data_IF_142445131586
#
_entry.id   IF_142445131586
#
_cell.length_a   1.000
_cell.length_b   1.000
_cell.length_c   1.000
_cell.angle_alpha   90.00
_cell.angle_beta   90.00
_cell.angle_gamma   90.00
#
_symmetry.space_group_name_H-M   'P 1'
#
loop_
_entity.id
_entity.type
_entity.pdbx_description
1 polymer ?
#
# COMPACT_ATOMS: atom_id res chain seq x y z
N UNK A 1 -8.49 2.51 0.08
CA UNK A 1 -8.14 3.21 -0.90
C UNK A 1 -9.40 3.37 -1.65
N UNK A 2 -9.38 4.77 -2.40
CA UNK A 2 -10.06 5.26 -3.68
C UNK A 2 -9.30 6.28 -4.22
N UNK A 3 -9.52 6.64 -5.55
CA UNK A 3 -9.14 8.06 -6.52
C UNK A 3 -6.99 7.80 -6.08
N UNK A 4 -6.31 7.09 -5.80
CA UNK A 4 -4.96 6.93 -5.16
C UNK A 4 -5.23 7.76 -4.16
N UNK A 5 -6.14 7.87 -3.31
CA UNK A 5 -6.05 8.62 -2.00
C UNK A 5 -4.71 8.44 -0.87
N UNK A 6 -4.46 6.78 -1.00
CA UNK A 6 -3.51 6.45 -0.35
C UNK A 6 -2.10 6.24 -1.43
N UNK A 7 -2.21 5.06 -1.69
CA UNK A 7 -0.86 4.71 -2.55
C UNK A 7 -1.06 6.17 -3.79
N UNK A 8 -0.38 6.93 -4.24
CA UNK A 8 -0.34 8.16 -4.96
C UNK A 8 -0.72 9.14 -4.50
N UNK A 9 -1.22 9.42 -3.11
CA UNK A 9 -1.80 10.36 -2.28
C UNK A 9 -0.94 10.45 -1.03
N UNK A 10 -1.44 10.25 -0.05
CA UNK A 10 -0.93 10.46 1.20
C UNK A 10 0.16 9.88 1.52
N UNK A 11 0.14 8.32 1.01
CA UNK A 11 1.75 8.01 1.28
C UNK A 11 2.60 8.32 0.40
N UNK A 12 4.08 8.48 0.41
CA UNK A 12 4.87 9.30 -0.22
C UNK A 12 5.68 8.40 -1.26
N UNK A 13 5.55 7.73 -1.10
CA UNK A 13 5.99 6.19 -2.30
C UNK A 13 5.57 7.02 -3.50
N UNK A 14 6.62 6.78 -4.11
CA UNK A 14 6.67 7.85 -5.63
C UNK A 14 6.22 6.63 -7.02
N UNK A 15 6.85 5.59 -6.70
CA UNK A 15 6.89 4.71 -7.66
C UNK A 15 5.60 3.79 -7.90
N UNK A 16 4.85 3.61 -8.63
CA UNK A 16 3.45 2.72 -8.99
C UNK A 16 4.20 1.49 -9.40
N UNK A 17 3.72 0.57 -8.82
CA UNK A 17 3.88 -1.32 -9.25
C UNK A 17 5.10 -1.86 -8.68
N UNK A 18 6.04 -1.50 -8.00
CA UNK A 18 7.61 -1.07 -7.31
C UNK A 18 7.77 -2.72 -7.30
N UNK A 19 6.67 -3.57 -6.82
CA UNK A 19 7.61 -5.29 -6.78
C UNK A 19 6.78 -6.05 -8.06
N UNK A 20 6.09 -5.61 -8.96
CA UNK A 20 5.69 -6.05 -10.22
C UNK A 20 4.83 -7.33 -10.01
N UNK A 21 4.19 -7.12 -9.04
CA UNK A 21 2.57 -7.52 -8.60
C UNK A 21 1.61 -7.71 -9.12
N UNK A 22 1.70 -6.04 -10.03
CA UNK A 22 0.19 -6.05 -10.33
C UNK A 22 -0.64 -6.68 -11.40
N UNK A 23 -1.39 -7.58 -10.97
CA UNK A 23 -2.02 -8.70 -11.73
C UNK A 23 -2.23 -9.73 -10.79
N UNK A 24 -1.43 -9.99 -9.83
CA UNK A 24 -1.37 -11.18 -9.47
C UNK A 24 -0.16 -12.10 -9.72
N UNK A 25 0.37 -13.00 -9.01
CA UNK A 25 1.89 -14.13 -9.12
C UNK A 25 1.81 -14.61 -10.34
N UNK A 26 1.34 -13.98 -11.19
CA UNK A 26 1.31 -15.35 -12.40
C UNK A 26 2.00 -14.47 -13.58
N UNK A 27 2.89 -15.24 -14.63
CA UNK A 27 3.89 -14.94 -15.29
C UNK A 27 3.96 -15.17 -16.90
N UNK A 28 3.69 -14.08 -17.43
CA UNK A 28 4.18 -12.54 -17.37
C UNK A 28 3.15 -11.98 -16.40
N UNK A 29 3.57 -11.34 -15.62
CA UNK A 29 3.13 -10.69 -15.09
C UNK A 29 2.83 -9.12 -15.23
N UNK A 30 1.93 -8.01 -15.27
CA UNK A 30 1.65 -6.78 -15.51
C UNK A 30 2.73 -6.03 -15.31
N UNK A 31 3.94 -5.12 -15.85
CA UNK A 31 5.07 -3.83 -15.39
C UNK A 31 4.12 -2.82 -15.75
N UNK A 32 2.94 -2.66 -15.84
CA UNK A 32 2.09 -1.30 -15.83
C UNK A 32 2.22 -0.73 -14.45
N UNK A 33 3.11 0.53 -14.51
CA UNK A 33 3.01 1.61 -15.58
C UNK A 33 4.60 1.89 -16.05
N UNK A 34 5.05 0.52 -15.76
CA UNK A 34 6.71 0.56 -16.51
C UNK A 34 6.54 0.60 -17.59
N UNK A 35 7.78 1.50 -18.18
CA UNK A 35 8.00 1.52 -19.99
C UNK A 35 9.02 1.22 -20.51
N UNK A 36 9.20 0.93 -21.16
CA UNK A 36 10.76 0.72 -22.09
C UNK A 36 11.06 1.87 -22.55
N UNK A 37 12.58 1.66 -22.47
CA UNK A 37 13.56 2.92 -23.20
C UNK A 37 14.07 1.90 -23.99
N UNK A 38 14.10 2.05 -25.49
CA UNK A 38 14.38 1.34 -26.55
C UNK A 38 13.61 0.69 -27.18
N UNK A 39 14.04 -0.26 -27.92
CA UNK A 39 12.92 -1.05 -29.30
C UNK A 39 13.96 -2.59 -28.72
N UNK A 40 12.79 -3.38 -29.45
CA UNK A 40 13.18 -5.04 -29.43
C UNK A 40 14.41 -5.33 -29.94
N UNK A 41 15.12 -4.06 -30.84
CA UNK A 41 16.42 -4.90 -31.67
C UNK A 41 17.75 -4.59 -30.07
N UNK A 42 16.94 -3.90 -29.06
CA UNK A 42 18.03 -3.10 -28.20
C UNK A 42 17.96 -3.81 -26.76
N UNK A 43 16.53 -4.38 -26.53
CA UNK A 43 15.98 -4.72 -25.12
C UNK A 43 15.10 -5.50 -25.13
N UNK A 44 15.18 -6.63 -23.94
CA UNK A 44 14.27 -7.49 -23.85
C UNK A 44 13.72 -7.23 -22.32
N UNK A 45 12.26 -6.77 -21.91
CA UNK A 45 12.04 -6.71 -20.68
C UNK A 45 10.52 -7.99 -20.58
N UNK A 46 10.60 -8.58 -19.27
CA UNK A 46 10.09 -9.46 -19.18
C UNK A 46 10.01 -9.78 -17.54
N UNK A 47 8.81 -10.31 -17.18
CA UNK A 47 8.88 -10.94 -15.55
C UNK A 47 9.25 -12.52 -15.32
N UNK A 48 9.75 -12.81 -14.27
CA UNK A 48 9.70 -14.16 -13.78
C UNK A 48 9.69 -14.64 -12.42
N UNK A 49 9.72 -15.46 -11.68
CA UNK A 49 9.22 -15.94 -10.37
C UNK A 49 10.52 -15.70 -10.07
N UNK A 50 11.53 -15.20 -9.70
CA UNK A 50 13.20 -15.40 -9.20
C UNK A 50 13.26 -14.32 -8.09
N UNK A 51 11.74 -13.61 -7.74
CA UNK A 51 12.20 -12.91 -6.96
C UNK A 51 12.95 -13.43 -5.51
N UNK A 52 13.59 -12.69 -4.42
CA UNK A 52 14.24 -13.21 -3.15
C UNK A 52 13.44 -13.53 -2.45
N UNK A 53 11.82 -12.51 -2.36
CA UNK A 53 10.79 -12.51 -1.17
C UNK A 53 10.29 -13.84 -1.36
N UNK A 54 9.64 -14.33 -0.38
CA UNK A 54 8.93 -15.30 -0.25
C UNK A 54 7.84 -15.08 -0.48
N UNK A 55 6.57 -14.05 -0.29
CA UNK A 55 5.53 -13.66 -0.53
C UNK A 55 4.97 -12.64 -1.91
N UNK A 56 6.54 -11.80 -2.36
CA UNK A 56 6.57 -11.65 -3.50
C UNK A 56 7.44 -11.95 -3.99
N UNK A 57 6.69 -12.55 -5.29
CA UNK A 57 7.75 -14.09 -5.96
C UNK A 57 8.48 -13.02 -7.42
N UNK A 58 7.32 -11.98 -7.86
CA UNK A 58 7.90 -11.88 -9.20
C UNK A 58 8.98 -10.80 -9.43
N UNK A 59 9.62 -11.07 -10.14
CA UNK A 59 10.69 -10.29 -10.55
C UNK A 59 10.98 -9.61 -11.86
N UNK A 60 11.57 -8.45 -12.04
CA UNK A 60 11.53 -7.99 -13.54
C UNK A 60 12.84 -8.39 -14.66
N UNK A 61 12.99 -8.79 -15.04
CA UNK A 61 14.03 -9.35 -16.08
C UNK A 61 13.99 -8.36 -16.96
N UNK A 62 15.24 -7.53 -17.11
CA UNK A 62 15.94 -6.93 -18.22
C UNK A 62 17.41 -7.45 -18.82
N UNK A 63 17.20 -7.81 -19.79
CA UNK A 63 18.46 -7.97 -21.31
C UNK A 63 18.29 -6.97 -21.80
N UNK A 64 19.73 -6.22 -22.19
CA UNK A 64 20.26 -5.28 -22.70
C UNK A 64 20.98 -6.36 -23.83
N UNK A 65 20.38 -6.10 -25.13
CA UNK A 65 20.82 -6.45 -26.18
C UNK A 65 21.61 -5.78 -27.35
N UNK A 66 21.81 -4.41 -27.48
CA UNK A 66 22.55 -3.78 -28.30
C UNK A 66 24.31 -3.89 -27.55
N UNK A 67 24.61 -3.66 -28.42
CA UNK A 67 26.16 -3.77 -28.84
C UNK A 67 26.76 -2.22 -28.54
N UNK A 68 26.21 -1.46 -29.23
CA UNK A 68 26.23 0.26 -29.73
C UNK A 68 25.03 0.76 -28.85
N UNK A 69 24.76 0.33 -27.36
CA UNK A 69 23.76 1.17 -27.26
C UNK A 69 23.83 2.60 -27.49
N UNK A 70 22.24 3.69 -27.20
CA UNK A 70 22.58 5.04 -27.34
C UNK A 70 23.18 5.51 -26.22
N UNK A 71 23.60 6.79 -26.71
CA UNK A 71 24.35 7.88 -25.41
C UNK A 71 23.56 7.94 -23.80
N UNK A 72 22.09 7.71 -24.02
CA UNK A 72 21.45 7.82 -22.60
C UNK A 72 21.13 6.20 -22.22
N UNK A 73 21.08 5.02 -22.80
CA UNK A 73 21.65 3.70 -22.44
C UNK A 73 19.53 3.15 -23.27
N UNK A 74 19.71 1.65 -22.48
CA UNK A 74 18.36 1.13 -22.79
C UNK A 74 18.04 0.77 -21.49
N UNK A 75 16.57 0.68 -21.30
CA UNK A 75 16.41 0.43 -19.94
C UNK A 75 14.67 0.49 -19.59
N UNK A 76 14.52 1.28 -18.72
CA UNK A 76 13.11 1.50 -18.35
C UNK A 76 12.64 2.38 -17.65
N UNK A 77 11.54 2.80 -17.57
CA UNK A 77 11.09 3.93 -16.68
C UNK A 77 9.45 4.06 -16.01
N UNK A 78 9.56 4.40 -15.30
CA UNK A 78 8.20 4.09 -14.32
C UNK A 78 7.78 6.38 -13.77
N UNK A 79 6.49 6.15 -14.70
CA UNK A 79 6.09 7.32 -14.34
C UNK A 79 4.99 8.13 -12.96
N UNK A 80 5.52 6.83 -11.72
CA UNK A 80 4.73 7.28 -11.12
C UNK A 80 3.56 7.38 -11.21
N UNK A 81 2.56 8.30 -10.08
CA UNK A 81 1.34 7.97 -9.87
C UNK A 81 1.27 9.46 -10.98
N UNK A 82 1.21 9.16 -12.59
CA UNK A 82 0.52 10.49 -13.64
C UNK A 82 1.99 11.72 -13.42
N UNK A 83 3.19 11.05 -12.88
CA UNK A 83 4.23 12.15 -12.98
C UNK A 83 4.94 12.13 -10.93
N UNK A 84 6.02 12.07 -10.94
CA UNK A 84 6.34 12.30 -10.00
C UNK A 84 7.17 14.35 -9.80
N UNK A 85 6.75 14.37 -8.70
CA UNK A 85 7.06 16.27 -8.42
C UNK A 85 8.33 15.67 -7.57
N UNK A 86 9.46 16.29 -8.75
CA UNK A 86 10.85 16.34 -7.96
C UNK A 86 10.92 17.69 -7.85
N UNK A 87 11.78 18.42 -7.08
CA UNK A 87 11.87 19.66 -6.55
C UNK A 87 13.68 19.68 -6.18
N UNK A 88 14.26 20.90 -6.80
CA UNK A 88 15.15 21.34 -6.16
C UNK A 88 16.13 21.46 -4.90
N UNK A 89 16.83 20.74 -4.77
CA UNK A 89 18.14 20.30 -3.38
C UNK A 89 17.08 19.87 -2.61
N UNK A 90 15.73 18.96 -3.02
CA UNK A 90 15.47 17.80 -2.52
C UNK A 90 16.13 16.29 -2.60
N UNK A 91 16.19 15.45 -1.60
CA UNK A 91 16.87 14.35 -1.46
C UNK A 91 15.54 13.18 -1.80
N UNK A 92 15.94 12.21 -2.81
CA UNK A 92 14.99 10.86 -2.75
C UNK A 92 16.00 9.89 -2.23
N UNK A 93 15.58 8.82 -1.81
CA UNK A 93 15.92 7.52 -1.32
C UNK A 93 15.21 6.32 -2.19
N UNK A 94 15.97 6.05 -2.92
CA UNK A 94 15.85 5.01 -3.44
C UNK A 94 16.12 3.93 -3.22
N UNK A 95 15.24 2.80 -2.78
CA UNK A 95 15.53 1.75 -2.81
C UNK A 95 15.66 0.15 -3.68
N UNK A 96 16.14 -0.46 -3.95
CA UNK A 96 15.33 -1.78 -4.76
C UNK A 96 16.40 -2.90 -4.89
N UNK A 97 16.34 -4.13 -5.09
CA UNK A 97 16.64 -5.53 -4.80
C UNK A 97 17.34 -5.66 -6.35
N UNK A 98 18.87 -6.05 -6.72
CA UNK A 98 19.12 -6.09 -7.89
C UNK A 98 19.92 -7.61 -8.12
N UNK A 99 20.04 -8.23 -9.07
CA UNK A 99 20.78 -9.45 -9.21
C UNK A 99 21.20 -9.49 -10.77
N UNK A 100 22.29 -9.85 -11.09
CA UNK A 100 22.64 -10.06 -12.58
C UNK A 100 24.00 -11.04 -12.32
N UNK A 101 23.99 -11.90 -13.09
CA UNK A 101 25.03 -13.57 -13.58
C UNK A 101 26.65 -12.72 -13.77
N UNK A 102 26.57 -10.98 -14.36
CA UNK A 102 27.72 -11.17 -14.79
C UNK A 102 27.76 -9.05 -14.21
N UNK A 103 28.87 -9.20 -13.98
CA UNK A 103 28.58 -7.75 -13.65
C UNK A 103 27.98 -7.00 -14.34
N UNK A 104 27.22 -5.88 -14.18
CA UNK A 104 26.38 -4.92 -15.16
C UNK A 104 26.62 -3.43 -14.01
N UNK A 105 26.82 -2.85 -15.06
CA UNK A 105 26.83 -1.07 -14.36
C UNK A 105 25.18 -0.76 -15.58
N UNK A 106 24.26 -0.07 -14.25
CA UNK A 106 23.16 0.64 -14.51
C UNK A 106 23.57 1.99 -14.54
N UNK A 107 22.43 2.78 -14.93
CA UNK A 107 22.40 4.46 -14.51
C UNK A 107 21.12 4.64 -14.26
N UNK A 108 20.47 5.30 -12.65
CA UNK A 108 18.96 5.44 -12.22
C UNK A 108 19.18 6.55 -12.00
N UNK A 109 18.24 7.71 -12.71
CA UNK A 109 18.17 8.86 -12.95
C UNK A 109 16.47 9.28 -12.64
N UNK A 110 16.37 10.42 -12.02
CA UNK A 110 15.08 11.21 -12.07
C UNK A 110 15.15 12.12 -13.52
N UNK A 111 14.14 12.27 -14.52
CA UNK A 111 14.45 12.91 -15.64
C UNK A 111 12.70 13.16 -15.94
N UNK A 112 13.10 14.46 -16.46
CA UNK A 112 11.34 15.16 -17.02
C UNK A 112 10.36 14.00 -17.57
N UNK A 113 8.89 13.77 -18.13
CA UNK A 113 8.66 12.85 -18.55
C UNK A 113 8.76 12.41 -19.95
N UNK A 114 9.44 13.46 -20.79
CA UNK A 114 10.02 12.87 -22.17
C UNK A 114 11.56 12.42 -21.82
N UNK A 115 12.12 12.46 -20.31
CA UNK A 115 13.28 12.17 -20.41
C UNK A 115 14.62 12.57 -20.91
N UNK A 116 14.59 13.81 -21.58
CA UNK A 116 15.65 14.60 -21.55
C UNK A 116 16.24 15.45 -21.16
N UNK A 117 15.61 16.19 -19.87
CA UNK A 117 16.10 16.63 -18.49
C UNK A 117 16.17 15.62 -17.36
N UNK A 118 17.53 15.38 -16.93
CA UNK A 118 17.80 15.08 -16.00
C UNK A 118 17.80 16.03 -14.66
N UNK A 119 17.24 15.54 -13.58
CA UNK A 119 17.24 16.27 -12.63
C UNK A 119 18.01 15.53 -11.33
N UNK A 120 18.27 14.03 -11.36
CA UNK A 120 19.04 13.72 -10.44
C UNK A 120 19.74 12.11 -11.31
N UNK A 121 20.58 11.81 -11.08
CA UNK A 121 21.40 10.28 -11.59
C UNK A 121 22.62 9.99 -10.43
N UNK A 122 22.27 8.50 -10.60
CA UNK A 122 23.59 7.88 -10.07
C UNK A 122 23.78 6.48 -10.53
N UNK A 123 25.06 6.34 -10.78
CA UNK A 123 25.65 5.14 -10.99
C UNK A 123 25.67 4.08 -10.25
N UNK A 124 24.89 2.62 -10.45
CA UNK A 124 24.55 1.33 -9.97
C UNK A 124 25.51 0.34 -10.85
N UNK A 125 26.58 -0.33 -10.13
CA UNK A 125 27.02 -1.40 -10.23
C UNK A 125 26.36 -2.60 -9.35
N UNK A 126 26.05 -3.39 -10.15
CA UNK A 126 25.39 -4.61 -9.73
C UNK A 126 26.90 -6.10 -10.01
N UNK A 127 26.80 -6.78 -8.80
CA UNK A 127 28.12 -7.39 -9.33
C UNK A 127 27.76 -8.76 -9.79
N UNK A 128 28.71 -9.39 -10.62
CA UNK A 128 27.95 -10.54 -11.14
C UNK A 128 28.19 -11.30 -10.24
N UNK A 129 26.84 -12.60 -10.13
CA UNK A 129 26.55 -13.71 -9.30
C UNK A 129 25.45 -14.16 -9.23
N UNK A 130 24.44 -15.30 -8.31
CA UNK A 130 23.03 -15.98 -8.16
C UNK A 130 22.71 -15.57 -7.33
N UNK A 131 23.46 -14.06 -6.49
CA UNK A 131 22.62 -13.79 -5.19
C UNK A 131 21.92 -12.09 -5.74
N UNK A 132 21.08 -11.95 -4.71
CA UNK A 132 20.23 -10.90 -4.67
C UNK A 132 20.65 -10.08 -3.57
N UNK A 133 21.11 -8.48 -4.38
CA UNK A 133 21.71 -7.42 -3.58
C UNK A 133 20.76 -6.43 -3.17
N UNK A 134 20.72 -5.74 -1.66
CA UNK A 134 20.10 -4.56 -1.53
C UNK A 134 20.49 -3.71 -2.34
N UNK A 135 20.31 -2.90 -2.94
CA UNK A 135 20.84 -0.94 -3.09
C UNK A 135 20.02 -0.33 -2.90
N UNK A 136 20.83 0.69 -1.76
CA UNK A 136 20.35 1.97 -1.42
C UNK A 136 21.01 3.23 -1.71
N UNK A 137 20.47 4.01 -2.41
CA UNK A 137 20.94 5.31 -2.99
C UNK A 137 19.82 6.21 -2.58
N UNK A 138 20.74 7.57 -2.80
CA UNK A 138 20.15 8.56 -2.27
C UNK A 138 20.05 9.79 -3.44
N UNK A 139 19.16 10.08 -4.26
CA UNK A 139 19.45 10.90 -5.58
C UNK A 139 19.12 12.66 -4.67
N UNK A 140 20.26 13.92 -5.31
CA UNK A 140 20.10 14.83 -4.74
C UNK A 140 19.50 15.12 -5.88
N UNK A 141 18.22 16.30 -6.28
CA UNK A 141 17.63 16.53 -7.45
C UNK A 141 18.42 17.97 -7.28
N UNK A 142 18.50 18.32 -8.85
CA UNK A 142 19.85 19.79 -9.18
C UNK A 142 18.00 20.59 -10.25
N UNK A 143 17.11 20.14 -10.02
CA UNK A 143 16.34 21.11 -10.50
C UNK A 143 14.68 20.35 -10.28
N UNK A 144 13.85 21.20 -10.75
CA UNK A 144 12.19 20.99 -9.91
C UNK A 144 11.32 20.36 -11.51
N UNK A 145 10.79 19.32 -11.44
CA UNK A 145 10.08 18.98 -12.37
C UNK A 145 8.42 18.41 -11.71
N UNK A 146 7.60 18.86 -11.83
CA UNK A 146 5.67 18.76 -11.67
C UNK A 146 5.74 16.84 -12.45
N UNK A 147 6.52 16.92 -13.31
CA UNK A 147 5.75 15.57 -14.13
C UNK A 147 7.38 14.82 -14.31
N UNK A 148 8.19 14.23 -12.95
CA UNK A 148 8.81 13.65 -14.07
C UNK A 148 8.67 12.11 -13.70
N UNK A 149 10.19 11.30 -14.03
CA UNK A 149 9.77 9.95 -13.78
C UNK A 149 11.04 9.48 -13.47
N UNK A 150 11.19 8.10 -12.90
CA UNK A 150 12.24 7.17 -12.38
C UNK A 150 12.59 6.74 -13.80
N UNK A 151 13.74 6.31 -14.23
CA UNK A 151 14.26 5.88 -15.10
C UNK A 151 15.44 4.97 -14.76
N UNK A 152 15.68 3.62 -15.18
CA UNK A 152 16.71 2.84 -15.09
C UNK A 152 17.41 2.24 -16.23
N UNK A 153 18.89 2.60 -16.91
CA UNK A 153 19.39 1.89 -17.94
C UNK A 153 20.61 1.63 -18.33
N UNK A 154 21.02 1.05 -18.59
CA UNK A 154 22.16 0.24 -19.10
C UNK A 154 22.71 0.52 -20.45
N UNK A 155 24.25 0.66 -20.31
CA UNK A 155 24.60 1.07 -22.11
C UNK A 155 25.51 0.03 -22.45
N UNK A 156 25.64 -1.17 -21.49
CA UNK A 156 26.31 -2.40 -21.87
C UNK A 156 25.29 -3.71 -22.02
N UNK A 157 25.74 -4.61 -22.88
CA UNK A 157 25.16 -5.89 -23.22
C UNK A 157 25.20 -6.74 -21.69
N UNK A 158 23.69 -7.23 -21.42
CA UNK A 158 24.00 -7.72 -20.19
C UNK A 158 22.59 -8.34 -19.29
N UNK A 159 22.31 -9.25 -18.46
CA UNK A 159 20.75 -9.65 -17.69
C UNK A 159 20.81 -9.41 -16.40
N UNK A 160 19.94 -8.31 -15.84
CA UNK A 160 19.93 -7.87 -14.94
C UNK A 160 18.15 -8.00 -14.30
N UNK A 161 18.13 -8.86 -13.23
CA UNK A 161 16.60 -8.66 -12.25
C UNK A 161 16.47 -7.64 -11.55
N UNK A 162 15.75 -6.83 -11.19
CA UNK A 162 15.01 -6.10 -10.53
C UNK A 162 13.79 -6.55 -9.72
N UNK A 163 13.89 -5.95 -8.57
CA UNK A 163 12.56 -5.99 -7.49
C UNK A 163 12.58 -5.38 -6.60
N UNK A 164 11.49 -4.87 -5.78
CA UNK A 164 10.81 -3.93 -4.84
C UNK A 164 11.75 -2.20 -5.25
N UNK A 165 11.84 -1.77 -6.56
CA UNK A 165 12.14 -0.42 -6.81
C UNK A 165 11.20 0.80 -6.00
N UNK A 166 11.63 1.20 -4.73
CA UNK A 166 11.01 1.94 -4.15
C UNK A 166 11.49 3.16 -4.43
N UNK A 167 11.40 4.17 -4.63
CA UNK A 167 11.62 5.90 -4.38
C UNK A 167 10.71 6.86 -3.44
N UNK A 168 11.20 7.23 -2.15
CA UNK A 168 10.16 8.30 -1.46
C UNK A 168 11.68 9.71 -1.05
N UNK A 169 10.42 10.61 -1.11
CA UNK A 169 11.90 11.82 -0.49
C UNK A 169 11.86 11.49 1.23
N UNK A 170 12.97 11.83 1.42
CA UNK A 170 13.76 12.18 2.41
C UNK A 170 13.30 12.61 3.87
N UNK A 171 12.15 13.23 2.87
CA UNK A 171 11.51 14.76 4.36
C UNK A 171 10.08 14.18 4.65
N UNK A 172 9.74 12.99 4.18
CA UNK A 172 8.35 12.61 4.78
C UNK A 172 7.69 13.06 6.10
N UNK A 173 6.89 13.32 6.57
CA UNK A 173 6.42 13.84 8.05
C UNK A 173 6.48 13.15 8.85
N UNK A 174 7.57 13.74 9.36
CA UNK A 174 8.27 13.07 10.39
C UNK A 174 8.92 12.13 10.32
N UNK A 175 9.30 11.71 9.23
CA UNK A 175 9.95 10.75 8.69
C UNK A 175 9.04 8.94 8.77
N UNK A 176 7.70 9.50 9.12
CA UNK A 176 7.01 8.29 8.69
C UNK A 176 6.12 7.46 7.53
N UNK A 177 6.51 7.93 6.58
CA UNK A 177 6.29 7.66 5.22
C UNK A 177 5.24 8.93 4.42
N UNK A 178 4.43 9.54 5.25
CA UNK A 178 3.74 10.28 4.58
C UNK A 178 4.25 11.78 3.95
N UNK A 179 3.38 12.47 2.85
CA UNK A 179 3.22 13.75 2.23
C UNK A 179 3.15 14.89 3.26
N UNK A 180 4.49 15.49 3.63
CA UNK A 180 4.07 16.48 4.48
C UNK A 180 2.97 17.69 4.08
N UNK A 181 2.92 18.13 2.81
CA UNK A 181 1.96 18.82 2.31
C UNK A 181 0.64 18.20 2.37
N UNK A 182 0.09 16.87 2.33
CA UNK A 182 -1.36 16.51 2.59
C UNK A 182 -1.46 16.54 4.03
N UNK A 183 -0.71 15.62 4.87
CA UNK A 183 -0.93 15.44 6.22
C UNK A 183 -1.01 17.41 6.78
N UNK A 184 -0.63 18.11 6.62
CA UNK A 184 -0.58 19.22 7.08
C UNK A 184 -1.78 20.03 6.20
N UNK A 185 -2.36 19.71 5.57
CA UNK A 185 -3.64 19.75 5.12
C UNK A 185 -4.45 19.31 6.25
N UNK A 186 -4.57 17.65 6.14
CA UNK A 186 -5.58 17.15 7.04
C UNK A 186 -5.08 17.72 8.39
N UNK A 187 -4.04 17.94 9.33
CA UNK A 187 -4.22 18.72 10.67
C UNK A 187 -5.08 20.09 10.79
N UNK A 188 -5.06 20.71 9.62
CA UNK A 188 -6.00 21.74 9.44
C UNK A 188 -7.43 21.75 9.72
N UNK A 189 -7.85 20.68 9.43
CA UNK A 189 -8.94 20.78 9.70
C UNK A 189 -9.48 19.82 10.86
N UNK A 190 -8.38 20.01 11.46
CA UNK A 190 -8.71 19.02 13.45
C UNK A 190 -9.44 17.92 13.38
N UNK A 191 -8.97 16.61 12.71
CA UNK A 191 -9.86 16.00 12.58
C UNK A 191 -9.96 14.95 13.99
N UNK A 192 -11.40 14.49 14.68
CA UNK A 192 -11.11 13.96 16.02
C UNK A 192 -11.11 12.19 15.42
N UNK A 193 -11.50 11.98 14.81
CA UNK A 193 -11.13 10.61 14.37
C UNK A 193 -10.66 10.08 12.81
N UNK A 194 -10.23 9.20 12.26
CA UNK A 194 -9.80 8.91 11.53
C UNK A 194 -10.80 7.30 11.23
N UNK A 195 -11.06 6.91 10.20
CA UNK A 195 -11.91 5.75 9.81
C UNK A 195 -11.10 5.06 8.54
N UNK A 196 -10.50 3.73 9.16
CA UNK A 196 -9.68 3.20 8.05
C UNK A 196 -9.83 1.89 7.95
N UNK A 197 -9.68 0.77 7.18
CA UNK A 197 -8.98 1.18 6.09
C UNK A 197 -10.16 1.89 4.70
N UNK A 198 -10.98 1.50 5.69
CA UNK A 198 -12.44 0.86 4.63
C UNK A 198 -13.10 1.58 3.97
N UNK A 199 -14.87 1.59 3.98
CA UNK A 199 -15.43 1.97 2.32
C UNK A 199 -15.13 0.58 2.05
N UNK A 200 -15.84 0.60 0.49
CA UNK A 200 -15.64 -0.46 -0.45
C UNK A 200 -14.35 -1.50 -0.01
N UNK A 201 -13.18 -0.42 0.21
CA UNK A 201 -11.58 -1.35 0.37
C UNK A 201 -11.72 -2.87 0.95
N UNK A 202 -12.10 -2.28 2.22
CA UNK A 202 -12.51 -3.58 3.09
C UNK A 202 -12.78 -4.75 2.75
N UNK A 203 -13.75 -4.64 1.61
CA UNK A 203 -14.90 -5.80 1.65
C UNK A 203 -14.12 -6.34 0.46
N UNK A 204 -14.24 -5.55 -0.83
CA UNK A 204 -13.34 -5.94 -2.14
C UNK A 204 -14.73 -6.29 -2.60
N UNK A 205 -14.78 -6.76 -4.16
CA UNK A 205 -15.91 -6.78 -4.72
C UNK A 205 -16.24 -8.40 -4.59
N UNK A 206 -14.85 -9.29 -4.35
CA UNK A 206 -14.77 -10.35 -3.62
C UNK A 206 -13.63 -10.42 -2.81
N UNK A 207 -14.03 -11.91 -1.86
CA UNK A 207 -13.27 -11.72 -0.94
C UNK A 207 -11.78 -12.02 -0.78
N UNK A 208 -11.71 -12.84 -1.90
CA UNK A 208 -10.00 -12.48 -2.41
C UNK A 208 -9.61 -11.44 -2.34
N UNK A 209 -10.17 -10.90 -2.70
CA UNK A 209 -9.49 -9.06 -2.77
C UNK A 209 -9.57 -8.18 -1.37
N UNK A 210 -10.21 -8.59 -0.81
CA UNK A 210 -10.66 -8.12 0.58
C UNK A 210 -9.15 -7.72 0.88
N UNK A 211 -9.35 -6.46 1.93
CA UNK A 211 -7.96 -6.06 2.67
C UNK A 211 -7.82 -7.31 3.87
N UNK A 212 -6.67 -7.46 4.01
CA UNK A 212 -6.40 -8.08 5.40
C UNK A 212 -5.12 -7.97 5.61
N UNK A 213 -5.21 -7.28 7.00
CA UNK A 213 -4.38 -6.19 7.64
C UNK A 213 -2.78 -7.17 7.93
N UNK A 214 -3.05 -8.35 8.45
CA UNK A 214 -1.44 -9.29 8.36
C UNK A 214 -0.63 -9.26 7.38
N UNK A 215 -1.49 -8.99 5.85
CA UNK A 215 -0.23 -8.91 4.86
C UNK A 215 0.40 -7.24 4.44
N UNK A 216 -0.53 -6.19 5.32
CA UNK A 216 -0.42 -5.33 5.40
C UNK A 216 0.88 -4.53 6.29
N UNK A 217 1.21 -5.86 7.54
CA UNK A 217 2.63 -5.26 8.21
C UNK A 217 3.55 -6.53 8.42
N UNK A 218 4.75 -5.50 8.92
CA UNK A 218 6.06 -6.13 8.55
C UNK A 218 6.72 -5.39 7.78
N UNK A 219 8.04 -5.85 7.29
CA UNK A 219 8.78 -5.16 6.59
C UNK A 219 7.66 -5.31 4.61
N UNK A 220 8.05 -4.07 4.27
CA UNK A 220 7.10 -3.20 3.17
C UNK A 220 7.60 -4.33 2.22
N UNK A 221 9.21 -4.95 1.83
CA UNK A 221 9.39 -5.97 0.33
C UNK A 221 8.37 -7.45 -0.17
N UNK A 222 8.28 -7.21 1.56
CA UNK A 222 7.63 -8.92 1.88
C UNK A 222 5.80 -8.77 1.62
N UNK A 223 5.08 -7.41 1.25
CA UNK A 223 3.82 -7.34 1.42
C UNK A 223 3.18 -7.58 -0.24
N UNK A 224 2.55 -8.72 0.28
CA UNK A 224 2.03 -8.50 -1.25
C UNK A 224 0.40 -7.62 -1.89
N UNK A 225 0.38 -6.81 -1.13
CA UNK A 225 -0.66 -5.82 -2.06
C UNK A 225 -1.61 -7.08 -2.18
N UNK A 226 -2.80 -6.16 -3.03
CA UNK A 226 -3.97 -6.99 -3.36
C UNK A 226 -4.55 -5.96 -4.59
N UNK A 227 -5.28 -6.79 -5.16
CA UNK A 227 -5.85 -6.04 -6.23
C UNK A 227 -7.07 -5.48 -5.78
N UNK A 228 -7.45 -3.95 -5.39
CA UNK A 228 -8.22 -3.01 -5.02
C UNK A 228 -9.79 -3.18 -6.49
N UNK A 229 -9.92 -4.22 -6.39
CA UNK A 229 -11.14 -4.76 -7.49
C UNK A 229 -12.41 -3.78 -7.35
N UNK A 230 -13.37 -2.97 -6.47
CA UNK A 230 -13.52 -1.97 -6.70
C UNK A 230 -13.16 -0.73 -7.30
N UNK A 231 -12.34 -0.41 -7.12
CA UNK A 231 -11.43 0.76 -7.46
C UNK A 231 -10.55 0.63 -9.01
N UNK A 232 -10.46 -1.01 -9.13
CA UNK A 232 -9.96 -1.24 -10.45
C UNK A 232 -8.34 -0.36 -10.30
N UNK A 233 -7.63 -0.85 -9.20
CA UNK A 233 -6.09 -0.54 -9.39
C UNK A 233 -5.43 -1.75 -8.13
N UNK A 234 -4.30 -2.00 -8.73
CA UNK A 234 -3.43 -2.59 -7.65
C UNK A 234 -2.66 -2.12 -6.56
N UNK A 235 -3.01 -2.56 -5.14
CA UNK A 235 -2.36 -1.53 -4.08
C UNK A 235 -1.59 -2.19 -3.88
N UNK A 236 0.09 -1.50 -3.43
CA UNK A 236 1.17 -2.83 -2.68
C UNK A 236 1.22 -2.98 -1.10
N UNK A 237 -0.30 -2.19 -0.64
CA UNK A 237 -0.46 -2.14 0.57
C UNK A 237 0.59 -1.92 1.71
N UNK A 238 1.60 -0.63 1.20
CA UNK A 238 2.54 -0.09 1.69
C UNK A 238 2.00 0.74 3.05
N UNK A 239 0.90 1.43 2.43
CA UNK A 239 -0.06 2.16 3.48
C UNK A 239 -0.95 0.82 3.90
N UNK A 240 -0.51 0.55 4.89
CA UNK A 240 -0.92 -0.74 6.16
C UNK A 240 -1.59 -0.18 7.15
N UNK A 241 -1.65 -2.09 7.80
CA UNK A 241 -2.79 -1.35 8.93
C UNK A 241 -1.55 0.10 10.08
N UNK A 242 -0.41 -0.69 10.27
CA UNK A 242 0.54 0.38 11.37
C UNK A 242 0.47 1.65 10.78
N UNK A 243 0.57 1.66 9.67
CA UNK A 243 0.57 3.14 8.98
C UNK A 243 -0.40 3.58 9.76
N UNK A 244 -1.71 3.31 9.32
CA UNK A 244 -3.04 4.11 9.41
C UNK A 244 -2.97 4.22 11.21
N UNK A 245 -2.38 3.68 11.73
CA UNK A 245 -2.66 3.53 13.56
C UNK A 245 -1.83 5.07 13.33
N UNK A 246 -0.37 4.94 12.81
CA UNK A 246 0.53 6.04 13.34
C UNK A 246 -0.16 7.27 12.62
N UNK A 247 -0.53 7.62 11.64
CA UNK A 247 -1.43 8.49 10.83
C UNK A 247 -2.05 8.90 11.86
N UNK A 248 -3.10 8.35 12.73
CA UNK A 248 -4.18 8.35 13.54
C UNK A 248 -3.36 9.49 14.92
N UNK A 249 -2.36 8.64 14.92
CA UNK A 249 -1.31 9.04 15.96
C UNK A 249 -1.57 10.41 15.75
N UNK A 250 -0.43 10.69 14.59
CA UNK A 250 0.30 12.08 13.67
C UNK A 250 -0.52 13.18 14.24
N UNK A 251 -2.18 13.04 13.30
CA UNK A 251 -3.32 13.67 13.74
C UNK A 251 -3.82 14.00 14.83
N UNK A 252 -3.35 13.61 16.14
CA UNK A 252 -4.09 13.27 17.14
C UNK A 252 -5.78 13.05 17.05
N UNK A 253 -6.02 12.08 15.95
CA UNK A 253 -7.53 11.81 15.93
C UNK A 253 -7.54 9.94 16.48
N UNK A 254 -8.30 9.65 16.95
CA UNK A 254 -9.23 8.63 17.20
C UNK A 254 -9.12 7.68 16.72
N UNK A 255 -8.35 6.65 16.11
CA UNK A 255 -8.70 5.20 15.20
C UNK A 255 -9.92 5.04 15.49
N UNK A 256 -10.58 4.81 14.22
CA UNK A 256 -11.87 3.77 13.67
C UNK A 256 -11.60 2.80 13.06
N UNK A 257 -10.91 1.11 13.82
CA UNK A 257 -10.27 0.05 12.79
C UNK A 257 -11.94 -0.68 12.13
N UNK A 258 -12.05 -0.24 11.35
CA UNK A 258 -12.85 -0.86 10.07
C UNK A 258 -12.36 -2.23 9.76
N UNK A 259 -12.74 -3.23 9.92
CA UNK A 259 -12.56 -4.56 9.04
C UNK A 259 -13.28 -5.49 8.19
N UNK A 260 -13.09 -6.16 8.02
CA UNK A 260 -13.92 -7.45 7.11
C UNK A 260 -14.91 -8.37 7.69
N UNK A 261 -15.50 -8.44 7.57
CA UNK A 261 -16.61 -9.44 8.78
C UNK A 261 -17.19 -11.02 8.03
N UNK A 262 -16.14 -10.82 6.56
CA UNK A 262 -16.56 -12.21 5.98
C UNK A 262 -17.32 -12.26 5.55
N UNK A 263 -17.68 -10.95 4.67
CA UNK A 263 -18.38 -10.12 3.41
C UNK A 263 -17.23 -9.84 2.52
N UNK A 264 -18.04 -9.43 1.22
CA UNK A 264 -17.43 -8.55 0.13
C UNK A 264 -18.84 -7.85 -0.84
N UNK A 265 -18.69 -7.26 -1.22
CA UNK A 265 -20.06 -7.17 -2.88
C UNK A 265 -20.61 -8.51 -3.04
N UNK A 266 -19.94 -9.77 -3.31
CA UNK A 266 -20.34 -10.66 -3.70
C UNK A 266 -20.34 -12.35 -2.90
N UNK A 267 -19.46 -12.24 -2.20
CA UNK A 267 -19.00 -13.02 -0.66
C UNK A 267 -19.71 -13.17 0.36
N UNK A 268 -20.44 -14.17 0.74
CA UNK A 268 -21.09 -14.48 2.23
C UNK A 268 -19.96 -15.21 2.96
N UNK A 269 -19.28 -14.99 3.68
CA UNK A 269 -19.28 -16.86 4.63
C UNK A 269 -20.32 -16.87 5.82
N UNK A 270 -20.69 -17.95 5.47
CA UNK A 270 -21.55 -18.35 6.76
C UNK A 270 -20.99 -18.51 7.77
N UNK A 271 -22.19 -18.15 8.66
CA UNK A 271 -22.10 -17.82 10.29
C UNK A 271 -21.20 -19.05 11.27
N UNK A 272 -21.84 -20.04 10.59
CA UNK A 272 -20.65 -21.02 11.13
C UNK A 272 -19.58 -21.41 11.19
N UNK A 273 -18.90 -20.90 9.86
CA UNK A 273 -17.54 -20.73 9.48
C UNK A 273 -16.54 -19.39 9.51
N UNK A 274 -17.07 -18.46 10.33
CA UNK A 274 -16.21 -16.88 10.22
C UNK A 274 -15.91 -17.37 11.71
N UNK A 275 -15.16 -18.10 12.53
CA UNK A 275 -14.85 -18.57 13.42
C UNK A 275 -12.95 -17.99 13.49
N UNK A 276 -12.63 -18.04 12.64
CA UNK A 276 -10.91 -17.91 11.74
C UNK A 276 -11.04 -16.05 11.80
N UNK A 277 -11.98 -15.34 11.14
CA UNK A 277 -11.92 -14.23 10.94
C UNK A 277 -12.21 -13.42 12.48
N UNK A 278 -12.92 -14.03 12.66
CA UNK A 278 -13.06 -13.84 14.39
C UNK A 278 -12.16 -13.47 15.28
N UNK A 279 -11.04 -14.62 15.13
CA UNK A 279 -9.50 -14.94 15.69
C UNK A 279 -8.78 -13.67 14.77
N UNK A 280 -8.85 -13.54 13.44
CA UNK A 280 -7.89 -12.57 12.48
C UNK A 280 -7.92 -11.22 13.05
N UNK A 281 -8.98 -10.76 13.71
CA UNK A 281 -9.80 -9.54 14.36
C UNK A 281 -8.93 -9.25 15.67
N UNK A 282 -9.17 -10.47 16.44
CA UNK A 282 -8.84 -10.30 18.20
C UNK A 282 -7.23 -10.23 18.11
N UNK A 283 -6.78 -10.63 16.98
CA UNK A 283 -5.18 -10.89 16.77
C UNK A 283 -4.80 -9.02 16.56
N UNK A 284 -5.51 -8.62 15.50
CA UNK A 284 -5.63 -7.25 14.90
C UNK A 284 -5.86 -6.49 16.21
N UNK A 285 -6.29 -6.41 17.00
CA UNK A 285 -6.42 -5.77 17.80
C UNK A 285 -5.45 -5.97 19.38
N UNK A 286 -5.04 -7.10 19.66
CA UNK A 286 -3.86 -7.33 20.05
C UNK A 286 -2.89 -6.86 19.78
N UNK A 287 -2.50 -6.72 18.44
CA UNK A 287 -1.19 -5.79 17.40
C UNK A 287 -1.32 -4.57 18.64
N UNK A 288 -2.34 -3.78 17.85
CA UNK A 288 -2.72 -2.36 18.33
C UNK A 288 -2.51 -1.93 20.17
N UNK A 289 -3.14 -2.69 20.48
CA UNK A 289 -3.40 -2.90 22.68
C UNK A 289 -2.47 -3.40 23.57
N UNK A 290 -2.13 -4.80 22.81
CA UNK A 290 -1.14 -5.76 23.55
C UNK A 290 0.05 -4.98 24.10
N UNK A 291 0.66 -5.72 25.18
CA UNK A 291 2.08 -5.26 25.33
C UNK A 291 2.85 -6.11 24.66
N UNK A 292 4.48 -5.34 24.44
CA UNK A 292 5.02 -5.60 23.90
C UNK A 292 5.63 -6.85 23.68
N UNK A 293 5.56 -7.17 24.94
CA UNK A 293 5.55 -8.87 25.13
C UNK A 293 4.50 -10.07 24.67
N UNK A 294 3.22 -9.15 24.28
CA UNK A 294 2.35 -10.28 23.97
C UNK A 294 2.62 -10.88 22.30
N UNK A 295 2.37 -11.18 22.05
CA UNK A 295 2.22 -12.31 19.89
C UNK A 295 2.51 -11.21 19.55
N UNK A 296 1.19 -10.02 19.23
CA UNK A 296 0.90 -9.21 18.37
C UNK A 296 1.30 -8.08 18.69
N UNK A 297 1.68 -7.47 20.00
CA UNK A 297 2.59 -6.39 20.10
C UNK A 297 3.76 -6.45 20.29
N UNK A 298 4.15 -7.86 20.65
CA UNK A 298 5.76 -7.42 19.95
C UNK A 298 6.32 -7.30 18.61
N UNK A 299 5.16 -8.29 17.55
CA UNK A 299 5.73 -7.25 16.29
C UNK A 299 5.43 -6.25 15.77
N UNK A 300 4.56 -5.28 16.69
CA UNK A 300 4.06 -4.05 16.83
C UNK A 300 5.26 -3.27 17.25
N UNK A 301 6.04 -3.78 18.34
CA UNK A 301 7.50 -3.24 19.07
C UNK A 301 8.27 -3.15 18.39
N UNK A 302 8.43 -4.48 17.35
CA UNK A 302 9.78 -4.59 16.38
C UNK A 302 9.41 -3.95 15.16
N UNK A 303 8.40 -3.24 14.54
CA UNK A 303 8.04 -2.35 14.26
C UNK A 303 8.59 -0.86 13.97
N UNK A 304 9.23 -0.87 15.47
CA UNK A 304 9.68 0.54 15.79
C UNK A 304 8.37 1.50 16.98
N UNK A 305 7.31 0.73 17.27
CA UNK A 305 6.59 1.31 18.15
C UNK A 305 6.09 0.17 19.40
N UNK A 306 6.46 0.68 19.98
CA UNK A 306 6.54 -0.55 21.90
C UNK A 306 5.16 0.13 22.45
N UNK A 307 4.39 0.99 22.44
CA UNK A 307 3.98 1.26 22.70
C UNK A 307 1.83 0.97 22.63
N UNK A 308 1.13 0.80 23.51
CA UNK A 308 -0.09 0.65 22.50
C UNK A 308 -0.72 1.77 21.56
N UNK A 309 -1.69 1.50 20.17
CA UNK A 309 -2.02 2.56 20.28
C UNK A 309 -3.53 2.09 20.97
N UNK A 310 -4.40 3.95 20.82
CA UNK A 310 -5.90 4.11 21.27
C UNK A 310 -6.59 3.82 20.61
N UNK A 311 -7.04 2.21 20.28
CA UNK A 311 -7.80 1.87 19.44
C UNK A 311 -9.07 1.64 20.48
N UNK A 312 -10.42 2.55 20.22
CA UNK A 312 -10.90 2.59 21.58
C UNK A 312 -12.18 2.22 20.37
N UNK A 313 -12.62 2.42 19.09
CA UNK A 313 -13.78 2.36 18.53
C UNK A 313 -13.36 1.14 17.03
N UNK A 314 -14.12 0.56 17.10
CA UNK A 314 -14.07 -0.87 15.68
C UNK A 314 -15.71 -0.54 14.91
N UNK A 315 -15.50 -1.23 13.70
CA UNK A 315 -16.60 -0.91 12.62
C UNK A 315 -16.49 -2.13 12.22
N UNK A 316 -17.77 -3.46 12.32
CA UNK A 316 -17.34 -4.63 12.42
C UNK A 316 -18.10 -4.91 10.95
N UNK A 317 -17.73 -4.88 9.46
CA UNK A 317 -17.79 -4.34 8.06
C UNK A 317 -18.05 -3.05 7.51
N UNK A 318 -18.61 -2.89 6.45
CA UNK A 318 -18.85 -1.51 5.70
C UNK A 318 -19.99 -2.11 4.93
N UNK A 319 -21.14 -1.34 4.99
CA UNK A 319 -22.43 -1.03 4.47
C UNK A 319 -22.93 -2.50 4.42
N UNK A 320 -23.34 -3.74 5.19
CA UNK A 320 -23.36 -5.05 5.11
C UNK A 320 -24.95 -5.57 5.33
N UNK A 321 -25.59 -3.97 6.05
CA UNK A 321 -26.50 -4.66 6.42
C UNK A 321 -27.34 -5.47 6.18
N UNK A 322 -27.74 -5.41 4.70
CA UNK A 322 -28.68 -5.74 4.11
C UNK A 322 -28.41 -7.59 3.39
N UNK A 323 -26.80 -7.76 3.94
CA UNK A 323 -26.36 -9.16 3.57
C UNK A 323 -27.00 -10.29 4.49
N UNK A 324 -26.99 -11.37 3.95
CA UNK A 324 -27.91 -12.98 4.95
C UNK A 324 -27.35 -13.10 5.68
N UNK A 325 -25.53 -12.86 5.82
CA UNK A 325 -24.88 -13.59 6.76
C UNK A 325 -24.60 -12.42 7.97
N UNK A 326 -24.64 -11.13 7.79
CA UNK A 326 -24.23 -10.11 8.00
C UNK A 326 -24.70 -10.05 9.92
N UNK A 327 -25.96 -10.30 10.01
CA UNK A 327 -26.13 -10.15 11.55
C UNK A 327 -25.43 -11.53 12.29
N UNK A 328 -25.94 -12.31 11.88
CA UNK A 328 -24.96 -13.77 12.35
C UNK A 328 -23.59 -13.54 12.62
N UNK A 329 -22.53 -13.30 11.71
CA UNK A 329 -21.39 -12.60 12.16
C UNK A 329 -20.93 -11.34 12.65
N UNK A 330 -21.83 -10.26 12.57
CA UNK A 330 -21.58 -9.58 13.73
C UNK A 330 -21.99 -10.07 14.77
N UNK A 331 -22.59 -10.40 15.39
CA UNK A 331 -22.61 -11.37 16.66
C UNK A 331 -21.70 -12.45 17.17
N UNK A 332 -21.05 -12.83 16.11
CA UNK A 332 -19.72 -13.36 16.70
C UNK A 332 -18.48 -12.58 16.56
N UNK A 333 -18.40 -11.46 15.79
CA UNK A 333 -17.66 -10.63 15.93
C UNK A 333 -17.19 -9.67 17.25
N UNK A 334 -18.96 -9.36 18.14
CA UNK A 334 -19.26 -8.65 18.53
C UNK A 334 -18.74 -8.94 20.27
N UNK A 335 -19.03 -10.90 20.37
CA UNK A 335 -19.45 -11.17 21.70
C UNK A 335 -17.94 -11.51 21.74
N UNK A 336 -16.86 -11.91 20.96
CA UNK A 336 -15.33 -12.11 21.21
C UNK A 336 -14.89 -10.68 21.54
N UNK A 337 -15.13 -9.59 20.77
CA UNK A 337 -14.14 -8.76 21.13
C UNK A 337 -14.83 -8.19 22.51
N UNK A 338 -16.03 -7.72 22.44
CA UNK A 338 -16.65 -7.22 24.25
C UNK A 338 -16.01 -8.06 25.60
N UNK A 339 -15.83 -9.82 25.06
CA UNK A 339 -15.35 -10.22 26.34
C UNK A 339 -13.53 -9.99 26.16
N UNK A 340 -12.97 -10.13 25.21
CA UNK A 340 -11.56 -9.90 25.30
C UNK A 340 -11.16 -8.56 25.27
N UNK A 341 -12.01 -7.18 25.07
CA UNK A 341 -11.93 -6.04 25.41
C UNK A 341 -13.34 -5.21 25.80
N UNK A 342 -14.03 -4.74 26.79
CA UNK A 342 -14.87 -4.75 27.10
C UNK A 342 -15.15 -3.48 26.80
N UNK A 343 -14.04 -2.52 26.88
CA UNK A 343 -13.71 -0.91 27.04
C UNK A 343 -14.09 0.11 25.00
N UNK A 344 -13.62 -1.46 24.07
CA UNK A 344 -13.50 -0.65 22.91
C UNK A 344 -15.60 -0.60 22.57
N UNK A 345 -15.56 0.60 21.81
CA UNK A 345 -16.98 0.71 21.26
C UNK A 345 -17.19 0.21 19.99
N UNK A 346 -18.29 -0.75 19.45
CA UNK A 346 -18.70 -1.05 18.59
C UNK A 346 -19.50 -0.58 17.48
N UNK A 347 -19.25 -0.26 16.78
CA UNK A 347 -19.69 0.43 15.50
C UNK A 347 -20.65 -1.13 14.59
N UNK A 348 -21.94 -0.44 14.34
CA UNK A 348 -23.07 -1.28 13.58
C UNK A 348 -22.90 -0.88 12.45
N UNK A 349 -23.32 -1.76 10.89
CA UNK A 349 -23.28 -0.91 9.87
C UNK A 349 -24.71 -1.03 9.12
N UNK A 350 -25.55 -1.43 10.10
CA UNK A 350 -27.07 -1.31 10.08
C UNK A 350 -27.79 -0.11 10.78
N UNK A 351 -28.10 0.50 9.62
CA UNK A 351 -29.10 1.79 10.42
C UNK A 351 -29.86 2.17 11.39
N UNK A 352 -29.18 2.70 12.49
CA UNK A 352 -30.21 3.06 13.58
C UNK A 352 -31.27 4.23 14.04
N UNK A 353 -31.14 4.92 12.55
CA UNK A 353 -31.18 6.09 12.77
C UNK A 353 -33.18 6.33 12.75
N UNK A 354 -33.48 5.58 12.31
CA UNK A 354 -35.17 5.17 12.09
C UNK A 354 -36.04 3.90 13.36
N UNK A 355 -35.14 3.68 13.98
CA UNK A 355 -35.46 2.87 14.89
C UNK A 355 -34.80 1.98 16.09
N UNK A 356 -34.47 1.77 16.83
CA UNK A 356 -33.41 0.78 17.59
C UNK A 356 -33.03 -0.06 16.72
N UNK A 357 -31.59 -0.59 16.79
CA UNK A 357 -31.17 -2.36 16.18
C UNK A 357 -31.90 -3.39 16.64
N UNK A 358 -32.07 -4.45 16.09
CA UNK A 358 -31.92 -5.88 16.53
C UNK A 358 -31.11 -6.39 16.98
N UNK A 359 -29.78 -6.12 17.38
CA UNK A 359 -28.92 -6.71 17.76
C UNK A 359 -27.98 -5.36 18.74
N UNK A 360 -27.42 -6.00 19.61
CA UNK A 360 -26.33 -5.00 20.20
C UNK A 360 -25.28 -4.40 19.66
N UNK A 361 -25.55 -2.66 20.08
CA UNK A 361 -23.99 -2.05 19.38
C UNK A 361 -23.98 -0.93 20.06
N UNK A 362 -22.96 -0.62 20.41
CA UNK A 362 -22.26 0.86 20.92
C UNK A 362 -22.99 1.97 19.74
N UNK A 363 -22.73 2.02 18.72
CA UNK A 363 -22.54 2.85 17.56
C UNK A 363 -23.43 2.52 16.26
N UNK A 364 -23.50 3.26 15.76
CA UNK A 364 -24.25 2.82 14.36
C UNK A 364 -23.32 3.66 13.19
N UNK A 365 -23.12 3.31 12.33
CA UNK A 365 -22.42 3.86 10.95
C UNK A 365 -24.05 4.45 10.10
N UNK A 366 -24.17 5.26 9.40
CA UNK A 366 -25.31 5.46 8.65
C UNK A 366 -25.07 5.96 7.46
N UNK A 367 -24.96 5.68 6.30
CA UNK A 367 -24.50 6.60 4.97
C UNK A 367 -25.54 7.36 4.08
N UNK A 368 -25.56 8.49 4.08
CA UNK A 368 -26.77 9.08 3.16
C UNK A 368 -25.64 9.49 1.82
N UNK A 369 -26.31 8.97 0.66
CA UNK A 369 -26.21 9.11 -0.80
C UNK A 369 -27.29 10.93 -0.91
N UNK A 370 -26.70 11.48 -1.05
CA UNK A 370 -27.49 12.68 -1.90
C UNK A 370 -26.97 12.72 -2.77
N UNK A 371 -28.01 12.42 -4.20
CA UNK A 371 -28.00 12.39 -5.47
C UNK A 371 -27.87 13.81 -5.74
N UNK A 372 -27.01 15.08 -5.11
CA UNK A 372 -26.96 16.02 -5.44
C UNK A 372 -26.34 16.06 -6.87
N UNK A 373 -26.49 16.87 -8.20
CA UNK A 373 -25.63 16.99 -9.09
C UNK A 373 -24.61 17.64 -9.42
N UNK A 374 -24.27 18.24 -8.13
CA UNK A 374 -22.78 18.87 -7.95
C UNK A 374 -21.65 18.50 -6.59
N UNK A 375 -22.38 17.77 -6.17
CA UNK A 375 -21.23 17.28 -4.74
C UNK A 375 -21.74 15.64 -4.44
N UNK A 376 -20.62 15.04 -4.36
CA UNK A 376 -20.47 13.74 -4.11
C UNK A 376 -20.05 14.06 -2.30
N UNK A 377 -20.45 13.95 -1.74
CA UNK A 377 -20.48 13.83 0.13
C UNK A 377 -20.90 12.95 0.54
N UNK A 378 -20.17 11.89 1.30
CA UNK A 378 -20.40 11.01 2.16
C UNK A 378 -20.41 11.54 3.29
N UNK A 379 -21.14 11.37 3.92
CA UNK A 379 -21.05 11.65 5.58
C UNK A 379 -21.42 10.51 6.59
N UNK A 380 -20.99 10.04 6.92
CA UNK A 380 -20.56 8.89 7.82
C UNK A 380 -21.01 9.52 9.47
N UNK A 381 -21.98 9.86 9.71
CA UNK A 381 -22.16 10.44 11.08
C UNK A 381 -22.14 9.13 12.19
#
# INVERSE_FOLDING_TARGET
EINHAGAGGIWAELVSNRGFEAGGPHTPSNIEPWSIIGDDSSIFVGTDRTSCFRRNKVALRMEVLCDNCPAVGVGIYNPGFWGMNIEDGKTYNLVMHAKSPEMIEMTVSLTSSDGLRVLASAAIRVPGGSNWIKLDQKLVAQGTDRTSRLQITAKTKGVVWLDQVSLMPSDTYKGHGFRTELISMLLDLKPRFLRFPGGCFVEGSWLRNAFRWRDSIGPWEERPGHYGDVWNYWTDDGLGYYEFLQLSEDLGAAPVWVFNNGISHHDEVDTTAIAPFVKDILDSLEFARGSAESTWGSVRAAMGHPEPFPVKYVAIGNEDCGKENYRGNYLKFYNAIREAYPDIQMISNCDGSSGPLDHPADLYDFHVRYLLPDLFAFLVV
#
